data_IF_649949164016
#
_entry.id   IF_649949164016
#
_cell.length_a   1.000
_cell.length_b   1.000
_cell.length_c   1.000
_cell.angle_alpha   90.00
_cell.angle_beta   90.00
_cell.angle_gamma   90.00
#
_symmetry.space_group_name_H-M   'P 1'
#
loop_
_entity.id
_entity.type
_entity.pdbx_description
1 polymer ?
#
# COMPACT_ATOMS: atom_id res chain seq x y z
N UNK A 1 5.64 6.41 -17.41
CA UNK A 1 6.17 5.56 -16.74
C UNK A 1 6.14 5.43 -15.30
N UNK A 2 6.27 6.65 -14.55
CA UNK A 2 5.60 7.12 -13.36
C UNK A 2 4.16 6.95 -12.70
N UNK A 3 3.48 6.69 -14.00
CA UNK A 3 2.16 6.55 -13.94
C UNK A 3 1.93 4.95 -13.25
N UNK A 4 2.56 4.05 -14.30
CA UNK A 4 2.31 2.93 -13.83
C UNK A 4 3.02 2.48 -12.51
N UNK A 5 3.66 3.12 -11.66
CA UNK A 5 4.30 3.07 -10.73
C UNK A 5 2.89 3.25 -9.78
N UNK A 6 2.50 4.32 -9.80
CA UNK A 6 1.28 5.05 -9.22
C UNK A 6 0.24 3.89 -8.67
N UNK A 7 -0.02 3.19 -9.79
CA UNK A 7 -1.21 2.33 -10.09
C UNK A 7 -0.57 1.07 -9.51
N UNK A 8 0.56 0.65 -9.65
CA UNK A 8 0.90 -0.34 -9.19
C UNK A 8 1.20 -0.07 -7.15
N UNK A 9 1.56 1.04 -6.34
CA UNK A 9 1.50 1.42 -5.46
C UNK A 9 -0.14 1.48 -5.07
N UNK A 10 -1.02 2.00 -6.00
CA UNK A 10 -2.36 1.98 -5.09
C UNK A 10 -2.70 0.27 -5.36
N UNK A 11 -2.43 -0.36 -6.08
CA UNK A 11 -2.50 -2.15 -6.25
C UNK A 11 -2.10 -3.04 -5.35
N UNK A 12 -0.73 -2.87 -4.94
CA UNK A 12 -0.19 -3.41 -3.75
C UNK A 12 -0.89 -2.87 -2.55
N UNK A 13 -0.98 -1.79 -2.10
CA UNK A 13 -1.84 -0.99 -0.78
C UNK A 13 -3.18 -1.68 -0.58
N UNK A 14 -4.07 -1.93 -1.67
CA UNK A 14 -5.55 -2.78 -1.39
C UNK A 14 -5.47 -3.82 -0.81
N UNK A 15 -4.36 -5.18 -0.81
CA UNK A 15 -3.86 -6.16 0.10
C UNK A 15 -3.85 -6.20 1.44
N UNK A 16 -2.69 -4.81 1.40
CA UNK A 16 -2.04 -4.76 2.93
C UNK A 16 -3.49 -3.68 3.71
N UNK A 17 -4.07 -3.23 3.10
CA UNK A 17 -4.86 -2.18 3.66
C UNK A 17 -5.85 -2.92 3.90
N UNK A 18 -6.23 -4.09 3.39
CA UNK A 18 -7.12 -4.89 4.40
C UNK A 18 -6.49 -6.13 5.35
N UNK A 19 -5.47 -6.50 5.18
CA UNK A 19 -4.63 -7.17 5.90
C UNK A 19 -4.75 -6.73 7.25
N UNK A 20 -4.32 -4.85 7.39
CA UNK A 20 -4.25 -4.31 8.23
C UNK A 20 -5.14 -3.96 9.06
N UNK A 21 -6.49 -3.92 7.99
CA UNK A 21 -7.85 -3.83 9.32
C UNK A 21 -7.91 -5.17 9.88
N UNK A 22 -7.52 -5.99 9.60
CA UNK A 22 -7.48 -7.42 10.42
C UNK A 22 -7.04 -7.76 11.31
N UNK A 23 -5.84 -6.94 12.11
CA UNK A 23 -5.23 -7.25 13.01
C UNK A 23 -5.22 -5.89 13.67
N UNK A 24 -4.42 -5.90 15.07
CA UNK A 24 -4.96 -4.78 16.07
C UNK A 24 -3.74 -3.97 15.69
N UNK A 25 -4.37 -2.61 15.53
CA UNK A 25 -3.60 -1.26 15.15
C UNK A 25 -2.62 -1.03 16.59
N UNK A 26 -1.53 -0.97 16.00
CA UNK A 26 0.10 -0.82 17.09
C UNK A 26 0.68 -2.17 16.87
N UNK A 27 -0.05 -3.46 16.79
CA UNK A 27 0.73 -5.10 16.82
C UNK A 27 1.96 -4.96 16.06
N UNK A 28 2.95 -5.51 16.14
CA UNK A 28 3.81 -5.95 15.18
C UNK A 28 3.32 -6.31 14.02
N UNK A 29 2.14 -6.62 13.71
CA UNK A 29 1.61 -7.21 11.83
C UNK A 29 1.18 -5.81 11.50
N UNK A 30 0.27 -5.09 12.57
CA UNK A 30 -0.16 -3.98 11.49
C UNK A 30 0.92 -3.42 11.25
N UNK A 31 2.27 -2.99 11.56
CA UNK A 31 3.42 -2.26 11.63
C UNK A 31 3.71 -2.52 9.87
N UNK A 32 3.77 -4.39 10.17
CA UNK A 32 4.71 -4.56 9.33
C UNK A 32 3.93 -4.53 7.74
N UNK A 33 2.35 -4.48 7.71
CA UNK A 33 1.39 -3.80 6.91
C UNK A 33 1.47 -3.01 6.18
N UNK A 34 2.03 -1.87 6.91
CA UNK A 34 2.45 -0.45 6.30
C UNK A 34 3.24 -0.55 5.69
N UNK A 35 4.86 -1.38 5.90
CA UNK A 35 5.98 -0.83 6.17
C UNK A 35 6.20 -2.06 4.67
N UNK A 36 5.92 -2.96 4.51
CA UNK A 36 6.16 -3.78 3.98
C UNK A 36 5.48 -3.53 2.12
N UNK A 37 4.66 -2.75 2.10
CA UNK A 37 4.46 -1.78 1.14
C UNK A 37 5.58 -0.91 0.65
N UNK A 38 6.74 -0.49 1.02
CA UNK A 38 7.06 0.72 1.03
C UNK A 38 8.53 0.18 -0.22
N UNK A 39 8.91 -1.04 0.89
CA UNK A 39 10.04 -1.71 -0.54
C UNK A 39 9.88 -1.73 -1.85
N UNK A 40 8.49 -1.97 -1.76
CA UNK A 40 8.05 -2.82 -3.08
C UNK A 40 8.03 -1.63 -4.01
N UNK A 41 7.53 0.02 -3.66
CA UNK A 41 7.34 1.07 -4.35
C UNK A 41 8.68 1.74 -4.58
N UNK A 42 9.34 1.69 -3.35
CA UNK A 42 10.94 2.51 -3.55
C UNK A 42 11.66 1.74 -4.21
N UNK A 43 12.09 0.55 -4.68
CA UNK A 43 12.98 -0.03 -5.09
C UNK A 43 12.71 -0.25 -6.38
N UNK A 44 11.73 -0.49 -7.31
CA UNK A 44 10.94 -0.07 -9.20
C UNK A 44 11.62 1.58 -9.02
N UNK A 45 10.77 2.52 -7.81
CA UNK A 45 11.48 4.09 -8.37
C UNK A 45 12.71 4.11 -8.40
N UNK A 46 13.87 3.43 -7.84
CA UNK A 46 14.89 4.07 -7.34
C UNK A 46 15.34 3.28 -8.95
N UNK A 47 15.66 1.84 -9.27
CA UNK A 47 15.54 0.99 -10.39
C UNK A 47 14.96 1.92 -11.72
N UNK A 48 14.13 2.50 -11.83
CA UNK A 48 13.97 3.00 -13.03
C UNK A 48 13.96 4.79 -13.16
N UNK A 49 14.98 5.22 -12.40
CA UNK A 49 15.40 6.42 -11.94
C UNK A 49 14.47 7.49 -11.84
N UNK A 50 12.88 7.51 -11.27
CA UNK A 50 12.11 8.27 -11.28
C UNK A 50 12.23 9.26 -10.54
N UNK A 51 12.58 10.27 -10.42
CA UNK A 51 12.99 11.70 -9.56
C UNK A 51 12.06 11.65 -8.09
N UNK A 52 12.49 12.11 -7.58
CA UNK A 52 11.95 12.18 -5.78
C UNK A 52 10.70 12.92 -5.77
N UNK A 53 10.26 14.05 -6.80
CA UNK A 53 9.23 14.91 -7.01
C UNK A 53 7.52 14.08 -7.27
N UNK A 54 8.14 12.86 -7.62
CA UNK A 54 7.26 12.11 -7.50
C UNK A 54 6.73 10.81 -6.41
N UNK A 55 7.66 11.28 -5.21
CA UNK A 55 7.40 10.41 -4.12
C UNK A 55 5.63 10.92 -3.28
N UNK A 56 5.48 12.09 -3.01
CA UNK A 56 3.64 12.61 -3.12
C UNK A 56 2.89 11.93 -3.60
N UNK A 57 3.14 11.72 -5.12
CA UNK A 57 2.18 10.63 -5.69
C UNK A 57 1.89 9.35 -5.64
N UNK A 58 3.06 8.90 -4.82
CA UNK A 58 3.22 7.72 -4.53
C UNK A 58 2.56 6.76 -2.90
N UNK A 59 3.08 8.27 -2.63
CA UNK A 59 2.29 7.97 -1.63
C UNK A 59 0.65 8.28 -1.02
N UNK A 60 0.25 9.42 -1.83
CA UNK A 60 -1.15 9.78 -2.24
C UNK A 60 -1.74 7.97 -2.79
N UNK A 61 -1.16 7.55 -3.81
CA UNK A 61 -1.47 6.09 -4.23
C UNK A 61 -1.30 5.02 -3.60
N UNK A 62 -0.67 5.22 -2.31
CA UNK A 62 -0.43 3.75 -1.30
C UNK A 62 -1.69 3.97 -0.30
N UNK A 63 -1.95 5.42 0.20
CA UNK A 63 -2.49 6.03 1.63
C UNK A 63 -4.17 5.40 1.00
N UNK A 64 -4.25 5.89 -0.47
CA UNK A 64 -5.76 5.25 -1.02
C UNK A 64 -6.20 4.33 -1.32
N UNK A 65 -5.09 3.46 -1.72
CA UNK A 65 -4.94 1.85 -1.70
C UNK A 65 -5.29 1.30 -0.37
N UNK A 66 -4.42 1.48 0.53
CA UNK A 66 -4.75 1.29 1.84
C UNK A 66 -6.11 1.31 2.69
N UNK A 67 -6.73 2.82 2.36
CA UNK A 67 -8.09 3.10 2.66
C UNK A 67 -9.34 2.10 1.72
N UNK A 68 -9.00 2.10 0.50
CA UNK A 68 -9.80 1.35 -0.17
C UNK A 68 -9.81 -0.33 0.41
N UNK A 69 -8.78 -0.67 0.01
CA UNK A 69 -8.20 -2.25 0.90
C UNK A 69 -9.10 -2.11 2.64
N UNK A 70 -8.84 -1.59 3.52
CA UNK A 70 -9.66 -1.43 4.22
C UNK A 70 -11.08 -1.70 4.46
N UNK A 71 -11.96 -0.49 3.62
CA UNK A 71 -13.13 -0.46 3.03
C UNK A 71 -14.25 -1.72 2.15
N UNK A 72 -12.99 -2.15 1.79
CA UNK A 72 -13.12 -3.91 0.94
C UNK A 72 -14.09 -4.68 1.89
N UNK A 73 -14.44 -5.00 2.52
CA UNK A 73 -15.66 -6.26 2.69
C UNK A 73 -15.86 -7.01 1.79
N UNK A 74 -14.74 -8.21 1.08
CA UNK A 74 -15.90 -9.63 0.95
C UNK A 74 -16.00 -10.29 1.69
N UNK A 75 -17.31 -10.57 1.73
CA UNK A 75 -17.85 -11.24 2.89
C UNK A 75 -17.63 -12.86 2.91
N UNK A 76 -16.86 -12.23 4.21
CA UNK A 76 -17.05 -14.10 4.59
C UNK A 76 -16.89 -13.16 6.32
N UNK A 77 -17.23 -12.65 7.15
CA UNK A 77 -17.65 -12.96 8.37
C UNK A 77 -17.70 -14.70 8.41
N UNK A 78 -16.55 -15.40 8.82
CA UNK A 78 -16.78 -16.46 10.07
C UNK A 78 -15.95 -16.26 11.17
N UNK A 79 -16.14 -15.79 12.03
CA UNK A 79 -15.32 -15.94 13.85
C UNK A 79 -15.04 -17.46 13.67
#
# INVERSE_FOLDING_TARGET
>A
MFIFLAIFAFLINVPFGRLRSKVKKFSWRWFAYIHLPIPFIALPRILLGISYYFIPLFLVASVAGQITGSRLKFGTQKV
#
